data_IF_794692162133
#
_entry.id   IF_794692162133
#
_cell.length_a   1.000
_cell.length_b   1.000
_cell.length_c   1.000
_cell.angle_alpha   90.00
_cell.angle_beta   90.00
_cell.angle_gamma   90.00
#
_symmetry.space_group_name_H-M   'P 1'
#
loop_
_entity.id
_entity.type
_entity.pdbx_description
1 polymer ?
#
# COMPACT_ATOMS: atom_id res chain seq x y z
N UNK A 1 3.76 -13.08 1.07
CA UNK A 1 2.58 -12.23 1.53
C UNK A 1 1.16 -12.39 0.81
N UNK A 2 0.36 -12.62 1.63
CA UNK A 2 -1.20 -12.71 1.54
C UNK A 2 -1.61 -11.60 1.09
N UNK A 3 -1.91 -10.75 -0.15
CA UNK A 3 -2.27 -9.58 -0.49
C UNK A 3 -3.43 -10.05 -0.55
N UNK A 4 -4.37 -9.43 0.48
CA UNK A 4 -6.23 -9.66 0.37
C UNK A 4 -6.47 -8.30 -0.49
N UNK A 5 -6.64 -8.03 -1.47
CA UNK A 5 -7.11 -6.86 -2.72
C UNK A 5 -8.46 -7.13 -2.43
N UNK A 6 -9.31 -6.51 -1.56
CA UNK A 6 -10.93 -6.03 -1.18
C UNK A 6 -11.25 -5.37 -2.05
N UNK A 7 -11.12 -5.64 -3.53
CA UNK A 7 -11.59 -4.81 -4.79
C UNK A 7 -13.06 -4.81 -4.74
N UNK A 8 -14.17 -3.99 -4.11
CA UNK A 8 -15.40 -3.70 -4.27
C UNK A 8 -15.74 -3.34 -5.80
N UNK A 9 -16.05 -4.74 -6.53
CA UNK A 9 -16.65 -3.84 -8.57
C UNK A 9 -18.03 -3.51 -8.03
N UNK A 10 -17.26 -2.58 -7.45
CA UNK A 10 -18.73 -1.13 -7.71
C UNK A 10 -18.07 -0.22 -8.60
N UNK A 11 -18.72 -0.50 -9.75
CA UNK A 11 -18.90 0.47 -10.94
C UNK A 11 -18.60 2.06 -10.84
N UNK A 12 -18.08 2.35 -10.18
CA UNK A 12 -17.89 4.05 -9.40
C UNK A 12 -16.91 4.77 -9.97
N UNK A 13 -17.11 5.82 -10.48
CA UNK A 13 -16.54 6.46 -11.49
C UNK A 13 -15.05 7.12 -10.20
N UNK A 14 -15.09 6.90 -9.28
CA UNK A 14 -14.09 6.43 -8.31
C UNK A 14 -13.71 4.85 -7.40
N UNK A 15 -12.85 4.44 -8.07
CA UNK A 15 -12.12 3.39 -7.67
C UNK A 15 -11.50 3.31 -5.94
N UNK A 16 -12.09 2.43 -4.75
CA UNK A 16 -11.55 3.10 -3.58
C UNK A 16 -11.21 1.36 -3.65
N UNK A 17 -10.05 1.73 -3.00
CA UNK A 17 -8.99 0.56 -2.79
C UNK A 17 -8.51 0.66 -0.95
N UNK A 18 -8.73 -0.85 -0.57
CA UNK A 18 -8.57 -0.92 1.17
C UNK A 18 -7.38 -2.45 1.51
N UNK A 19 -5.95 -2.19 1.79
CA UNK A 19 -5.43 -3.66 1.77
C UNK A 19 -4.51 -3.30 2.96
N UNK A 20 -4.42 -4.96 3.22
CA UNK A 20 -3.04 -5.03 4.53
C UNK A 20 -2.28 -6.05 4.09
N UNK A 21 -0.99 -5.96 4.71
CA UNK A 21 0.16 -6.55 4.27
C UNK A 21 0.65 -6.66 5.43
N UNK A 22 0.68 -8.48 5.59
CA UNK A 22 1.98 -8.98 6.70
C UNK A 22 2.79 -9.68 5.90
N UNK A 23 4.08 -9.03 6.43
CA UNK A 23 5.16 -9.84 5.86
C UNK A 23 6.44 -10.12 6.63
N UNK A 24 7.68 -11.41 6.42
CA UNK A 24 8.35 -11.36 7.00
C UNK A 24 9.85 -10.86 6.11
N UNK A 25 10.33 -10.04 6.76
CA UNK A 25 11.75 -9.23 6.03
C UNK A 25 12.17 -9.92 5.72
N UNK A 26 13.42 -10.09 4.63
CA UNK A 26 14.02 -11.09 3.81
C UNK A 26 15.71 -10.66 4.46
N UNK A 27 15.65 -10.09 5.50
CA UNK A 27 16.79 -9.52 5.94
C UNK A 27 16.82 -9.49 7.37
N UNK A 28 17.97 -9.38 8.13
CA UNK A 28 18.18 -9.73 9.64
C UNK A 28 19.27 -8.33 10.14
N UNK A 29 18.91 -7.83 10.91
CA UNK A 29 20.05 -6.90 11.60
C UNK A 29 20.41 -7.82 12.75
N UNK A 30 19.90 -8.59 13.08
CA UNK A 30 20.66 -9.30 14.18
C UNK A 30 20.84 -10.77 14.22
N UNK A 31 21.85 -11.78 14.02
CA UNK A 31 21.50 -12.75 13.93
C UNK A 31 20.77 -13.76 14.14
N UNK A 32 19.92 -14.38 13.48
CA UNK A 32 18.38 -15.36 14.37
C UNK A 32 17.39 -14.48 14.40
N UNK A 33 17.46 -12.69 14.02
CA UNK A 33 15.78 -12.42 14.35
C UNK A 33 15.49 -11.98 12.93
N UNK A 34 14.54 -12.65 12.18
CA UNK A 34 13.81 -11.67 11.20
C UNK A 34 12.70 -10.76 11.06
N UNK A 35 13.04 -9.79 11.38
CA UNK A 35 12.25 -8.59 11.30
C UNK A 35 10.74 -8.92 10.38
N UNK A 36 9.30 -8.82 10.95
CA UNK A 36 7.93 -8.50 10.43
C UNK A 36 7.61 -7.28 10.04
N UNK A 37 7.15 -7.04 8.77
CA UNK A 37 6.42 -6.19 8.91
C UNK A 37 4.76 -6.34 8.76
N UNK A 38 4.13 -5.11 9.17
CA UNK A 38 2.75 -4.68 9.09
C UNK A 38 2.49 -3.70 8.66
N UNK A 39 1.83 -3.57 7.43
CA UNK A 39 0.56 -2.36 6.80
C UNK A 39 -1.08 -2.27 6.47
N UNK A 40 -1.31 -1.21 6.17
CA UNK A 40 -2.43 -0.59 5.84
C UNK A 40 -2.23 -0.06 4.75
N UNK A 41 -2.92 -0.15 4.13
CA UNK A 41 -3.12 0.29 2.96
C UNK A 41 -4.67 1.21 2.43
N UNK A 42 -4.90 2.27 2.09
CA UNK A 42 -5.85 3.05 1.64
C UNK A 42 -5.76 3.75 0.36
N UNK A 43 -6.43 3.92 -0.44
CA UNK A 43 -6.39 4.27 -2.50
C UNK A 43 -7.52 4.56 -2.72
N UNK A 44 -7.54 6.28 -3.62
CA UNK A 44 -8.89 6.01 -4.37
C UNK A 44 -8.28 6.35 -5.35
N UNK A 45 -8.70 6.14 -7.05
CA UNK A 45 -8.47 6.84 -8.01
C UNK A 45 -9.90 7.94 -8.53
N UNK A 46 -9.31 8.58 -9.58
CA UNK A 46 -10.52 9.42 -10.41
C UNK A 46 -10.45 9.20 -11.90
N UNK A 47 -11.59 9.34 -12.63
CA UNK A 47 -11.24 9.31 -14.26
C UNK A 47 -11.69 10.80 -14.31
N UNK A 48 -10.72 11.78 -14.87
CA UNK A 48 -10.80 13.23 -15.82
C UNK A 48 -11.59 13.11 -17.03
N UNK A 49 -11.86 14.19 -17.60
CA UNK A 49 -12.00 14.66 -19.15
C UNK A 49 -12.42 13.71 -19.43
N UNK A 50 -13.75 13.19 -19.11
CA UNK A 50 -14.48 11.88 -19.85
C UNK A 50 -13.90 10.65 -19.62
N UNK A 51 -12.52 10.45 -19.22
CA UNK A 51 -11.89 9.09 -18.96
C UNK A 51 -10.71 9.33 -19.75
N UNK A 52 -10.29 10.97 -20.18
CA UNK A 52 -9.27 11.21 -20.91
C UNK A 52 -7.67 11.15 -20.13
N UNK A 53 -8.35 10.89 -18.76
CA UNK A 53 -7.07 10.89 -17.95
C UNK A 53 -7.39 9.88 -16.65
N UNK A 54 -6.68 9.77 -15.78
CA UNK A 54 -6.75 8.79 -14.49
C UNK A 54 -6.08 8.95 -13.55
N UNK A 55 -6.29 9.69 -12.30
CA UNK A 55 -5.13 9.78 -11.54
C UNK A 55 -5.94 8.53 -10.02
N UNK A 56 -4.27 8.36 -9.42
CA UNK A 56 -4.58 7.54 -8.32
C UNK A 56 -3.77 7.82 -7.13
N UNK A 57 -4.52 7.91 -6.07
CA UNK A 57 -3.72 8.23 -4.66
C UNK A 57 -3.87 7.53 -4.00
N UNK A 58 -2.79 6.85 -3.08
CA UNK A 58 -2.41 5.93 -2.13
C UNK A 58 -1.66 6.45 -0.80
N UNK A 59 -2.03 5.85 0.28
CA UNK A 59 -1.11 6.04 1.82
C UNK A 59 -1.12 4.67 2.24
N UNK A 60 0.16 4.33 2.56
CA UNK A 60 0.21 3.15 3.57
C UNK A 60 0.94 3.87 4.75
N UNK A 61 0.50 2.93 5.80
CA UNK A 61 0.58 3.12 6.69
C UNK A 61 1.31 1.90 7.58
N UNK A 62 2.57 1.59 7.99
CA UNK A 62 3.74 0.74 8.41
C UNK A 62 4.06 0.60 9.58
N UNK A 63 3.96 -0.63 9.91
CA UNK A 63 5.06 -1.09 11.12
C UNK A 63 6.07 -2.44 11.15
N UNK A 64 7.10 -1.88 11.39
CA UNK A 64 8.47 -2.72 11.21
C UNK A 64 8.76 -3.34 13.08
N UNK A 65 8.18 -4.37 13.25
CA UNK A 65 9.38 -4.83 14.55
C UNK A 65 10.18 -6.10 14.05
N UNK A 66 11.45 -6.01 14.68
CA UNK A 66 12.49 -6.97 14.65
C UNK A 66 12.51 -7.88 15.82
N UNK A 67 11.66 -8.13 16.81
CA UNK A 67 11.62 -9.30 17.19
C UNK A 67 12.59 -9.62 18.51
N UNK A 68 12.58 -8.92 18.96
CA UNK A 68 13.60 -9.00 20.49
C UNK A 68 15.01 -8.22 20.22
N UNK A 69 15.12 -6.61 19.06
CA UNK A 69 15.85 -6.26 19.29
C UNK A 69 15.26 -4.62 19.32
N UNK A 70 15.94 -3.49 19.55
CA UNK A 70 16.18 -2.18 20.00
C UNK A 70 14.81 -1.24 18.51
N UNK A 71 15.11 -2.11 17.61
CA UNK A 71 14.73 -1.51 16.28
C UNK A 71 12.65 -1.88 16.18
N UNK A 72 12.31 -0.39 16.29
CA UNK A 72 10.69 -0.62 16.24
C UNK A 72 10.82 0.67 15.23
N UNK A 73 9.89 0.22 13.73
CA UNK A 73 10.18 1.23 13.07
C UNK A 73 8.50 1.61 12.53
N UNK A 74 8.26 2.94 12.67
CA UNK A 74 6.85 2.96 12.12
C UNK A 74 6.72 3.86 10.84
N UNK A 75 6.52 3.84 9.84
CA UNK A 75 6.17 4.83 9.10
C UNK A 75 5.23 5.07 7.47
N UNK A 76 4.93 6.32 7.11
CA UNK A 76 4.33 6.39 6.34
C UNK A 76 4.28 6.48 4.74
N UNK A 77 3.89 5.95 3.44
CA UNK A 77 4.20 5.94 2.39
C UNK A 77 2.95 6.43 1.62
N UNK A 78 3.87 7.69 1.11
CA UNK A 78 2.24 8.32 -0.15
C UNK A 78 2.36 8.18 -1.62
N UNK A 79 2.00 7.60 -2.44
CA UNK A 79 2.09 7.54 -3.54
C UNK A 79 0.81 8.90 -4.39
N UNK A 80 1.30 9.24 -5.39
CA UNK A 80 0.10 9.36 -6.48
C UNK A 80 0.73 9.06 -7.94
N UNK A 81 0.30 8.73 -8.64
CA UNK A 81 0.01 8.26 -10.15
C UNK A 81 -1.20 9.28 -10.92
N UNK A 82 -0.50 9.40 -12.25
CA UNK A 82 -1.66 10.29 -13.25
C UNK A 82 -0.97 9.92 -14.90
N UNK A 83 -2.11 8.66 -15.39
CA UNK A 83 -2.15 8.05 -16.21
C UNK A 83 -2.94 9.07 -17.87
N UNK A 84 -2.57 9.73 -18.85
CA UNK A 84 -2.87 9.71 -19.51
C UNK A 84 -3.37 9.26 -20.94
N UNK A 85 -4.96 9.11 -21.18
CA UNK A 85 -5.08 7.98 -22.02
C UNK A 85 -5.37 8.78 -23.60
N UNK A 86 -4.29 9.23 -23.90
CA UNK A 86 -3.96 9.73 -24.95
C UNK A 86 -5.54 9.64 -25.96
N UNK A 87 -5.40 10.69 -27.07
CA UNK A 87 -6.59 10.42 -28.05
C UNK A 87 -5.76 10.08 -29.14
#
# INVERSE_FOLDING_TARGET
GVEQELEGRLERAYPLRLGVRYATLPFSWTAGAFPTERALTGGFGARLGAGAARVDFGAERGWRDAGGSVFQEDFWRFSASMTVLGR
#
